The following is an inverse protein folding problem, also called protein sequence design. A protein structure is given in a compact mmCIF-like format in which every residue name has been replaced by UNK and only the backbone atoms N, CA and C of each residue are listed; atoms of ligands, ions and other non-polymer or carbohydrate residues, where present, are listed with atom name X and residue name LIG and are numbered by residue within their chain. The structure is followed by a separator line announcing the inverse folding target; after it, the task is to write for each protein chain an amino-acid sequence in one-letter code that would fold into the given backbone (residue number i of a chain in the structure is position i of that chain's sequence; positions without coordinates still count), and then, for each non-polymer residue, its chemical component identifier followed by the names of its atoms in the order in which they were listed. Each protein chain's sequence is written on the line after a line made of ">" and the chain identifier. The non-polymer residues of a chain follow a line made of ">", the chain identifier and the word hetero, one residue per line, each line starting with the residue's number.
data_IF_537786801478
#
_entry.id   IF_537786801478
#
_cell.length_a   1.000
_cell.length_b   1.000
_cell.length_c   1.000
_cell.angle_alpha   90.00
_cell.angle_beta   90.00
_cell.angle_gamma   90.00
#
_symmetry.space_group_name_H-M   'P 1'
#
loop_
_entity.id
_entity.type
_entity.pdbx_description
1 polymer ?
#
# COMPACT_ATOMS: atom_id res chain seq x y z
N UNK A 1 -7.51 8.28 -9.28
CA UNK A 1 -6.89 8.47 -8.11
C UNK A 1 -7.78 8.52 -6.73
N UNK A 2 -7.32 7.66 -5.86
CA UNK A 2 -7.90 7.52 -4.71
C UNK A 2 -7.69 9.43 -3.95
N UNK A 3 -9.04 9.74 -3.74
CA UNK A 3 -8.73 11.57 -2.98
C UNK A 3 -8.70 10.27 -1.50
N UNK A 4 -7.90 11.10 -0.74
CA UNK A 4 -8.24 10.57 0.82
C UNK A 4 -9.49 11.25 1.23
N UNK A 5 -10.39 10.01 1.33
CA UNK A 5 -11.34 10.57 2.15
C UNK A 5 -11.18 11.22 3.62
N UNK A 6 -12.27 12.29 3.95
CA UNK A 6 -12.21 12.63 5.13
C UNK A 6 -12.15 11.80 6.37
N UNK A 7 -12.93 10.99 6.45
CA UNK A 7 -12.80 9.71 7.51
C UNK A 7 -11.43 9.13 7.67
N UNK A 8 -11.18 9.09 6.44
CA UNK A 8 -9.08 8.16 6.82
C UNK A 8 -8.37 9.20 7.65
N UNK A 9 -8.14 10.53 7.27
CA UNK A 9 -7.99 12.07 7.76
C UNK A 9 -8.31 11.38 9.31
N UNK A 10 -9.96 11.76 9.49
CA UNK A 10 -9.96 11.65 10.77
C UNK A 10 -9.30 10.67 11.79
N UNK A 11 -9.79 9.40 11.29
CA UNK A 11 -8.52 7.57 11.86
C UNK A 11 -7.66 8.05 12.09
N UNK A 12 -6.82 8.50 11.04
CA UNK A 12 -5.30 8.77 11.47
C UNK A 12 -4.81 9.65 12.15
N UNK A 13 -5.54 10.97 12.24
CA UNK A 13 -5.21 11.57 13.71
C UNK A 13 -5.87 11.58 14.97
N UNK A 14 -6.63 10.77 14.97
CA UNK A 14 -6.99 9.91 15.86
C UNK A 14 -6.07 9.18 16.38
N UNK A 15 -5.48 7.88 15.85
CA UNK A 15 -4.39 7.45 16.30
C UNK A 15 -3.20 7.95 16.32
N UNK A 16 -2.89 9.15 15.78
CA UNK A 16 -1.89 10.01 16.06
C UNK A 16 -2.03 10.64 17.19
N UNK A 17 -2.88 11.21 17.86
CA UNK A 17 -3.09 11.42 18.99
C UNK A 17 -3.28 10.48 20.30
N UNK A 18 -3.57 9.35 20.40
CA UNK A 18 -3.31 8.28 21.01
C UNK A 18 -1.92 7.82 21.28
N UNK A 19 -1.16 7.40 19.99
CA UNK A 19 0.20 7.43 20.11
C UNK A 19 0.96 8.49 20.89
N UNK A 20 0.66 10.22 20.27
CA UNK A 20 1.68 11.01 21.12
C UNK A 20 1.13 11.12 22.98
N UNK A 21 0.10 10.56 23.82
CA UNK A 21 -0.45 10.61 24.71
C UNK A 21 0.69 9.22 25.22
N UNK A 22 0.98 8.51 25.29
CA UNK A 22 1.24 7.36 25.00
C UNK A 22 2.93 7.34 25.24
N UNK A 23 3.73 8.09 24.08
CA UNK A 23 4.80 7.54 24.01
C UNK A 23 5.52 9.61 23.55
N UNK A 24 4.84 10.58 24.02
CA UNK A 24 5.43 11.42 23.76
C UNK A 24 5.64 12.27 22.53
N UNK A 25 5.80 11.61 21.22
CA UNK A 25 6.09 12.03 20.16
C UNK A 25 5.29 11.21 19.11
N UNK A 26 4.63 11.80 17.99
CA UNK A 26 4.34 11.08 17.39
C UNK A 26 4.60 11.35 15.55
N UNK A 27 5.60 12.83 15.33
CA UNK A 27 5.97 12.97 14.37
C UNK A 27 6.49 12.29 13.50
N UNK A 28 5.83 11.55 12.33
CA UNK A 28 6.80 10.65 11.21
C UNK A 28 6.99 11.42 10.00
N UNK A 29 7.15 11.00 8.41
CA UNK A 29 7.31 11.04 7.27
C UNK A 29 6.12 11.72 6.82
N UNK A 30 5.31 11.74 6.96
CA UNK A 30 3.61 11.71 6.35
C UNK A 30 2.68 12.32 7.84
N UNK A 31 2.50 12.84 8.86
CA UNK A 31 2.24 13.27 9.82
C UNK A 31 2.94 14.15 10.01
N UNK A 32 2.85 15.60 10.52
CA UNK A 32 3.30 16.87 11.33
C UNK A 32 2.38 17.80 11.80
N UNK A 33 2.97 18.08 13.36
CA UNK A 33 1.82 18.87 14.14
C UNK A 33 2.71 20.11 13.77
N UNK A 34 1.13 21.04 14.03
CA UNK A 34 1.62 22.56 13.80
C UNK A 34 0.71 23.55 15.14
N UNK A 35 1.61 23.93 15.93
CA UNK A 35 0.90 24.59 16.96
C UNK A 35 0.08 25.74 16.61
N UNK A 36 0.64 26.59 15.65
CA UNK A 36 -0.23 27.70 15.18
C UNK A 36 0.14 27.55 13.46
N UNK A 37 -1.15 28.31 12.71
CA UNK A 37 -0.71 28.34 11.67
C UNK A 37 0.45 29.30 11.27
N UNK A 38 1.27 28.93 10.63
CA UNK A 38 2.66 30.16 10.29
C UNK A 38 2.29 30.84 8.75
N UNK A 39 3.58 31.52 8.87
CA UNK A 39 2.97 32.29 7.06
C UNK A 39 2.93 31.68 6.03
N UNK A 40 2.05 31.43 4.67
CA UNK A 40 1.95 31.15 3.79
C UNK A 40 3.57 30.66 2.96
N UNK A 41 4.16 32.26 2.49
CA UNK A 41 5.27 32.21 1.88
C UNK A 41 6.38 31.14 2.20
N UNK A 42 6.84 31.33 3.87
CA UNK A 42 7.92 30.16 4.14
C UNK A 42 7.40 28.57 4.04
N UNK A 43 5.84 28.48 4.05
CA UNK A 43 5.48 27.45 4.30
C UNK A 43 5.12 26.61 2.82
N UNK A 44 5.03 27.10 2.11
CA UNK A 44 5.19 26.22 0.49
C UNK A 44 6.15 26.02 0.45
N UNK A 45 7.75 26.33 0.78
CA UNK A 45 8.90 25.25 0.34
C UNK A 45 8.71 24.08 1.43
N UNK A 46 8.55 24.09 2.69
CA UNK A 46 8.35 23.11 3.33
C UNK A 46 7.29 22.24 3.21
N UNK A 47 6.31 22.93 2.56
CA UNK A 47 4.95 21.71 2.03
C UNK A 47 5.69 21.16 0.45
N UNK A 48 6.36 21.65 0.13
CA UNK A 48 6.75 21.15 -1.23
C UNK A 48 7.94 20.20 -1.06
N UNK A 49 8.68 20.53 0.00
CA UNK A 49 9.67 19.59 0.54
C UNK A 49 9.57 17.82 0.87
N UNK A 50 8.45 18.45 1.56
CA UNK A 50 7.62 17.24 2.39
C UNK A 50 7.12 16.57 1.47
N UNK A 51 5.99 16.95 0.47
CA UNK A 51 5.35 16.40 -0.36
C UNK A 51 6.52 15.75 -1.54
N UNK A 52 7.59 16.60 -1.86
CA UNK A 52 8.53 16.02 -2.94
C UNK A 52 9.02 14.65 -1.98
N UNK A 53 9.25 14.68 -1.24
CA UNK A 53 9.99 13.70 -0.06
C UNK A 53 9.09 12.50 -0.02
N UNK A 54 7.80 12.80 0.12
CA UNK A 54 6.48 11.86 0.24
C UNK A 54 6.95 10.75 -0.82
N UNK A 55 7.15 10.81 -2.07
CA UNK A 55 7.11 10.00 -3.03
C UNK A 55 5.60 9.71 -3.66
N UNK A 56 4.88 10.61 -3.14
CA UNK A 56 3.50 10.12 -3.63
C UNK A 56 1.78 9.99 -2.54
N UNK A 57 2.84 9.36 -1.60
CA UNK A 57 1.69 9.39 -0.14
C UNK A 57 1.45 10.49 -0.01
N UNK A 58 0.82 10.62 0.50
CA UNK A 58 -0.45 11.67 1.67
C UNK A 58 0.21 12.34 2.55
N UNK A 59 0.48 13.43 2.99
CA UNK A 59 1.21 14.02 4.06
C UNK A 59 -0.20 14.71 4.72
N UNK A 60 0.16 14.99 6.11
CA UNK A 60 -0.99 15.06 6.84
C UNK A 60 -0.30 16.11 8.15
N UNK A 61 -1.23 17.46 7.54
CA UNK A 61 -0.59 18.87 8.48
C UNK A 61 -1.78 18.80 10.03
N UNK A 62 -1.47 18.90 10.97
CA UNK A 62 -2.28 19.15 12.17
C UNK A 62 -2.20 20.29 12.87
N UNK A 63 -3.00 21.04 12.79
CA UNK A 63 -3.17 22.36 13.56
C UNK A 63 -3.67 22.39 14.50
N UNK A 64 -3.67 23.33 15.40
CA UNK A 64 -3.94 23.02 17.01
C UNK A 64 -3.30 22.07 18.00
N UNK A 65 -1.94 21.37 17.63
CA UNK A 65 -1.35 20.85 18.64
C UNK A 65 -0.03 21.25 18.75
N UNK A 66 0.95 22.03 19.18
CA UNK A 66 1.99 22.28 19.40
C UNK A 66 2.89 20.67 19.08
N UNK A 67 4.42 20.89 19.07
CA UNK A 67 5.15 19.79 19.25
C UNK A 67 5.07 19.03 20.16
N UNK A 68 5.01 19.70 21.25
CA UNK A 68 5.61 19.16 22.69
C UNK A 68 3.93 18.77 23.07
N UNK A 69 2.87 18.49 22.20
CA UNK A 69 1.43 17.79 22.15
C UNK A 69 0.75 18.57 22.86
N UNK A 70 1.07 19.78 23.77
CA UNK A 70 0.15 21.12 24.21
C UNK A 70 -1.42 21.74 22.73
N UNK A 71 -2.07 21.72 23.31
CA UNK A 71 -3.23 22.07 22.40
C UNK A 71 -3.35 24.01 22.46
N UNK A 72 -3.70 24.08 21.05
CA UNK A 72 -3.45 25.67 20.87
C UNK A 72 -4.53 25.94 19.87
N UNK A 73 -5.30 27.26 20.92
CA UNK A 73 -6.64 27.46 20.18
C UNK A 73 -6.66 27.54 19.05
N UNK A 74 -7.12 27.38 18.08
CA UNK A 74 -7.14 27.81 16.13
C UNK A 74 -8.50 28.08 16.19
N UNK A 75 -9.32 28.59 16.93
CA UNK A 75 -10.82 29.09 16.39
C UNK A 75 -11.20 30.22 15.50
N UNK A 76 -10.45 31.28 15.51
CA UNK A 76 -9.98 32.47 14.72
C UNK A 76 -9.35 32.14 13.27
N UNK A 77 -8.89 30.95 13.28
CA UNK A 77 -7.68 30.11 11.89
C UNK A 77 -8.61 30.36 10.87
N UNK A 78 -8.78 31.17 9.45
CA UNK A 78 -9.70 30.58 8.55
C UNK A 78 -8.30 29.60 7.44
N UNK A 79 -8.84 28.62 7.73
CA UNK A 79 -7.94 27.90 6.59
C UNK A 79 -7.85 28.54 4.79
N UNK A 80 -8.77 28.72 4.55
CA UNK A 80 -9.00 29.01 2.82
C UNK A 80 -8.50 30.26 2.68
N UNK A 81 -8.51 31.06 3.71
CA UNK A 81 -7.91 32.83 3.37
C UNK A 81 -6.11 32.31 3.44
N UNK A 82 -5.75 31.74 4.26
CA UNK A 82 -4.46 31.21 4.83
C UNK A 82 -4.07 30.00 2.94
N UNK A 83 -4.27 29.45 2.80
CA UNK A 83 -4.76 28.25 1.84
C UNK A 83 -4.31 29.25 0.38
N UNK A 84 -5.42 30.33 0.40
CA UNK A 84 -5.36 31.23 -1.46
C UNK A 84 -4.07 31.49 -1.22
N UNK A 85 -3.50 31.72 -0.32
CA UNK A 85 -2.00 32.62 -0.60
C UNK A 85 -0.66 31.51 -1.53
N UNK A 86 -1.25 30.10 -0.78
CA UNK A 86 -0.04 29.21 -1.80
C UNK A 86 0.26 28.94 -2.80
N UNK A 87 -0.86 28.83 -3.76
CA UNK A 87 -0.53 28.83 -5.32
C UNK A 87 0.13 29.90 -5.97
N UNK A 88 0.45 31.11 -5.48
CA UNK A 88 1.15 31.69 -5.72
C UNK A 88 2.31 32.00 -5.47
N UNK A 89 3.07 30.51 -4.63
CA UNK A 89 4.46 30.59 -4.61
C UNK A 89 5.06 29.61 -4.90
N UNK A 90 4.08 28.81 -5.86
CA UNK A 90 4.56 27.26 -6.82
C UNK A 90 4.66 27.90 -8.26
N UNK A 91 5.44 27.40 -8.80
CA UNK A 91 5.96 27.23 -10.47
C UNK A 91 5.10 26.20 -10.76
N UNK A 92 4.14 26.09 -10.91
CA UNK A 92 3.38 24.45 -11.55
C UNK A 92 2.18 23.93 -10.71
N UNK A 93 2.42 23.18 -10.86
CA UNK A 93 1.21 22.51 -9.55
C UNK A 93 1.46 22.65 -8.05
N UNK A 94 0.55 22.42 -6.98
CA UNK A 94 1.02 22.12 -5.92
C UNK A 94 -0.08 21.42 -5.25
N UNK A 95 0.69 21.37 -3.63
CA UNK A 95 -0.06 19.92 -3.21
C UNK A 95 -1.73 20.28 -2.96
N UNK A 96 -2.54 19.81 -3.25
CA UNK A 96 -3.89 19.78 -3.19
C UNK A 96 -4.55 19.43 -1.72
N UNK A 97 -5.00 19.88 -1.08
CA UNK A 97 -5.86 19.67 0.36
C UNK A 97 -6.62 19.41 0.26
N UNK A 98 -7.09 18.17 1.68
CA UNK A 98 -8.35 18.17 1.94
C UNK A 98 -8.36 18.06 3.21
N UNK A 99 -9.97 18.54 3.91
CA UNK A 99 -10.02 18.95 5.39
C UNK A 99 -10.55 17.86 6.14
N UNK A 100 -10.39 17.80 7.12
CA UNK A 100 -11.12 17.71 8.30
C UNK A 100 -11.13 18.61 9.59
N UNK A 101 -12.05 18.82 9.95
CA UNK A 101 -12.42 19.48 11.32
C UNK A 101 -12.89 18.34 12.48
N UNK A 102 -11.92 18.46 13.30
CA UNK A 102 -11.74 17.58 14.48
C UNK A 102 -12.31 18.09 16.05
N UNK A 103 -13.31 17.56 16.91
CA UNK A 103 -12.97 18.04 18.04
C UNK A 103 -12.63 16.73 19.01
N UNK A 104 -11.55 17.28 19.70
CA UNK A 104 -11.04 16.38 20.97
C UNK A 104 -10.89 16.96 21.76
N UNK A 105 -11.19 16.05 23.14
CA UNK A 105 -11.45 16.64 24.64
C UNK A 105 -11.78 18.52 24.54
N UNK A 106 -13.08 18.53 23.70
CA UNK A 106 -13.39 20.05 23.71
C UNK A 106 -12.51 21.14 22.94
N UNK A 107 -10.93 20.43 22.50
CA UNK A 107 -10.51 21.58 21.17
C UNK A 107 -10.38 21.22 19.82
N UNK A 108 -10.43 22.33 19.17
CA UNK A 108 -10.86 22.75 17.47
C UNK A 108 -9.41 21.57 17.13
N UNK A 109 -9.69 20.54 16.37
CA UNK A 109 -7.84 20.82 15.59
C UNK A 109 -8.22 20.86 14.16
N UNK A 110 -7.76 20.83 13.28
CA UNK A 110 -7.41 21.07 11.96
C UNK A 110 -6.68 20.27 11.63
N UNK A 111 -6.99 19.20 10.66
CA UNK A 111 -6.50 18.30 10.21
C UNK A 111 -6.31 18.87 8.41
N UNK A 112 -5.11 18.76 7.92
CA UNK A 112 -5.08 18.74 6.30
C UNK A 112 -4.13 18.07 6.00
N UNK A 113 -4.68 17.14 5.03
CA UNK A 113 -4.28 16.19 4.49
C UNK A 113 -3.55 16.47 2.74
N UNK A 114 -2.41 16.75 2.16
CA UNK A 114 -2.73 17.18 0.99
C UNK A 114 -2.09 16.00 0.22
N UNK A 115 -2.40 16.02 -1.09
CA UNK A 115 -2.07 15.19 -2.24
C UNK A 115 -0.48 15.40 -3.10
N UNK A 116 0.62 14.32 -3.07
CA UNK A 116 2.16 14.52 -3.45
C UNK A 116 2.46 13.97 -5.28
N UNK A 117 1.25 13.41 -5.31
CA UNK A 117 1.43 12.65 -6.85
C UNK A 117 1.79 13.17 -8.02
N UNK A 118 1.54 14.90 -7.63
CA UNK A 118 2.12 15.55 -8.72
C UNK A 118 3.90 15.93 -8.69
N UNK A 119 4.18 15.75 -7.54
CA UNK A 119 5.98 15.47 -7.80
C UNK A 119 6.53 15.42 -8.82
N UNK A 120 7.49 16.07 -9.40
CA UNK A 120 8.37 17.81 -8.60
C UNK A 120 7.13 18.66 -8.23
N UNK A 121 7.45 19.22 -7.27
CA UNK A 121 6.98 20.62 -6.67
C UNK A 121 7.83 22.04 -6.65
N UNK A 122 7.74 22.35 -7.56
CA UNK A 122 8.62 23.62 -7.56
C UNK A 122 8.11 24.84 -7.10
N UNK A 123 9.07 25.62 -6.15
CA UNK A 123 8.85 27.01 -5.55
C UNK A 123 9.26 28.03 -5.68
N UNK A 124 8.91 29.16 -5.86
CA UNK A 124 9.67 30.58 -5.79
C UNK A 124 10.67 30.89 -4.70
N UNK A 125 12.05 31.17 -4.61
CA UNK A 125 12.48 31.05 -3.61
C UNK A 125 12.20 32.63 -3.02
N UNK A 126 12.04 33.04 -1.96
CA UNK A 126 11.36 33.72 -0.61
C UNK A 126 12.48 35.40 -0.75
N UNK A 127 14.13 34.66 -1.24
CA UNK A 127 14.96 35.85 -1.08
C UNK A 127 14.82 36.68 -2.63
N UNK A 128 14.73 35.89 -3.60
CA UNK A 128 14.86 36.01 -4.93
C UNK A 128 13.58 35.58 -5.69
N UNK A 129 12.60 36.12 -5.97
CA UNK A 129 11.23 35.18 -6.40
C UNK A 129 11.82 34.72 -8.11
N UNK A 130 13.01 35.32 -8.80
CA UNK A 130 13.22 35.11 -9.96
C UNK A 130 13.76 33.61 -10.09
N UNK A 131 14.23 33.27 -8.85
CA UNK A 131 14.77 31.94 -9.05
C UNK A 131 13.62 30.72 -8.53
N UNK A 132 14.33 29.77 -8.80
CA UNK A 132 12.90 28.64 -8.33
C UNK A 132 14.07 27.42 -7.68
N UNK A 133 13.48 26.59 -7.04
CA UNK A 133 13.82 25.56 -6.41
C UNK A 133 12.82 24.24 -6.13
N UNK A 134 13.42 23.35 -6.07
CA UNK A 134 13.03 21.66 -5.99
C UNK A 134 13.38 21.93 -4.82
N UNK A 135 12.30 22.33 -3.56
CA UNK A 135 12.50 21.76 -2.07
C UNK A 135 12.65 20.27 -1.49
N UNK A 136 13.23 19.82 -0.79
CA UNK A 136 13.35 18.25 0.12
C UNK A 136 12.96 18.44 1.06
N UNK A 137 12.71 17.54 1.87
CA UNK A 137 12.51 17.43 3.00
C UNK A 137 13.79 16.07 3.63
N UNK A 138 14.69 16.58 4.93
CA UNK A 138 15.45 15.59 5.35
C UNK A 138 15.48 15.60 7.08
N UNK A 139 14.86 15.02 6.87
CA UNK A 139 13.93 14.61 8.77
C UNK A 139 12.98 16.52 9.11
N UNK A 140 13.38 16.92 10.05
CA UNK A 140 12.96 18.26 10.27
C UNK A 140 13.13 19.38 9.00
N UNK A 141 14.27 19.07 8.59
CA UNK A 141 14.92 20.47 7.50
C UNK A 141 14.27 20.17 6.07
N UNK A 142 14.40 21.36 5.24
CA UNK A 142 13.64 21.97 4.26
C UNK A 142 15.34 22.06 3.00
N UNK A 143 15.74 21.58 2.51
CA UNK A 143 17.03 22.10 1.52
C UNK A 143 17.03 21.92 -0.13
N UNK A 144 17.44 22.36 -1.07
CA UNK A 144 17.51 22.12 -2.17
C UNK A 144 17.58 20.53 -2.38
N UNK A 145 16.61 20.02 -3.33
CA UNK A 145 16.71 18.37 -4.03
C UNK A 145 18.46 18.54 -4.66
N UNK A 146 18.67 17.05 -4.11
CA UNK A 146 20.13 16.92 -5.26
C UNK A 146 19.45 16.35 -6.56
N UNK A 147 20.64 16.61 -7.70
CA UNK A 147 20.35 15.66 -8.92
C UNK A 147 19.69 13.78 -8.49
N UNK A 148 20.22 13.20 -8.19
CA UNK A 148 19.62 11.64 -7.69
C UNK A 148 18.30 11.56 -6.81
N UNK A 149 17.95 12.93 -5.81
CA UNK A 149 16.50 12.59 -5.67
C UNK A 149 15.30 12.85 -6.55
N UNK A 150 16.21 14.24 -7.27
CA UNK A 150 15.22 14.55 -8.80
C UNK A 150 15.05 13.71 -9.83
N UNK A 151 15.49 12.68 -10.36
CA UNK A 151 15.64 11.72 -11.04
C UNK A 151 14.73 11.16 -10.11
N UNK A 152 14.64 10.49 -9.20
CA UNK A 152 13.99 9.47 -7.90
C UNK A 152 12.40 10.16 -8.33
N UNK A 153 12.39 11.11 -8.41
CA UNK A 153 10.70 12.12 -8.43
C UNK A 153 10.61 11.83 -10.03
N UNK A 154 10.79 12.09 -10.84
CA UNK A 154 10.75 11.42 -12.04
C UNK A 154 10.58 10.16 -12.52
N UNK A 155 10.95 9.31 -11.66
CA UNK A 155 10.67 7.79 -11.99
C UNK A 155 9.27 7.70 -11.79
N UNK A 156 8.64 7.19 -12.23
CA UNK A 156 6.94 6.49 -12.47
C UNK A 156 7.01 5.50 -11.06
N UNK A 157 6.60 6.35 -10.01
CA UNK A 157 6.06 5.69 -8.90
C UNK A 157 4.96 4.63 -9.18
N UNK A 158 5.18 3.83 -9.47
CA UNK A 158 4.10 2.48 -9.49
C UNK A 158 3.58 2.19 -8.23
N UNK A 159 2.35 2.71 -8.58
CA UNK A 159 1.58 1.86 -6.78
C UNK A 159 1.41 1.01 -7.12
N UNK A 160 1.92 0.04 -5.83
CA UNK A 160 1.51 -1.37 -5.98
C UNK A 160 -0.32 -1.54 -5.96
N UNK A 161 -0.87 -2.49 -6.58
CA UNK A 161 -2.09 -2.69 -6.34
C UNK A 161 -2.66 -3.43 -5.00
N UNK A 162 -3.49 -3.05 -4.67
CA UNK A 162 -4.07 -3.71 -2.99
C UNK A 162 -4.59 -4.88 -3.37
N UNK A 163 -3.73 -5.91 -3.13
CA UNK A 163 -4.45 -7.36 -3.00
C UNK A 163 -5.19 -8.09 -1.73
N UNK A 164 -5.89 -8.76 -1.80
CA UNK A 164 -6.46 -9.56 -0.57
C UNK A 164 -6.69 -11.32 -0.80
N UNK A 165 -6.38 -11.73 0.35
CA UNK A 165 -7.20 -13.33 -0.61
C UNK A 165 -8.34 -13.32 0.05
N UNK A 166 -9.21 -13.26 -0.60
CA UNK A 166 -10.49 -14.07 -0.69
C UNK A 166 -10.50 -15.52 0.49
N UNK A 167 -10.03 -16.48 0.02
CA UNK A 167 -9.56 -17.97 0.50
C UNK A 167 -9.04 -18.74 0.24
N UNK A 168 -8.37 -19.88 0.37
CA UNK A 168 -8.07 -20.85 -0.52
C UNK A 168 -8.11 -21.89 0.07
N UNK A 169 -6.89 -23.13 -0.70
CA UNK A 169 -6.93 -24.44 0.18
C UNK A 169 -5.44 -25.00 -0.04
N UNK A 170 -4.70 -26.07 1.08
CA UNK A 170 -3.80 -26.76 0.33
C UNK A 170 -4.83 -27.95 0.61
N UNK A 171 -4.28 -28.93 -0.80
CA UNK A 171 -4.89 -29.83 -1.03
C UNK A 171 -3.87 -30.81 -1.34
N UNK A 172 -4.17 -32.47 -1.00
CA UNK A 172 -3.45 -33.35 -1.20
C UNK A 172 -4.42 -34.77 -1.45
N UNK A 173 -3.84 -34.40 -2.75
CA UNK A 173 -4.18 -35.61 -3.63
C UNK A 173 -3.31 -36.68 -4.20
N UNK A 174 -3.82 -38.10 -4.13
CA UNK A 174 -3.31 -39.09 -4.51
C UNK A 174 -2.58 -38.89 -5.76
N UNK A 175 -1.21 -39.85 -5.79
CA UNK A 175 -0.76 -39.66 -6.90
C UNK A 175 -1.56 -40.84 -7.82
N UNK A 176 -1.52 -40.46 -9.52
CA UNK A 176 -1.64 -41.44 -10.01
C UNK A 176 -1.06 -42.55 -10.03
N UNK A 177 -1.83 -43.95 -10.21
CA UNK A 177 -0.86 -45.05 -10.24
C UNK A 177 -0.19 -45.52 -8.95
N UNK A 178 -0.18 -45.27 -7.95
CA UNK A 178 0.14 -45.01 -6.82
C UNK A 178 -0.60 -45.45 -5.66
N UNK A 179 -0.34 -46.23 -4.28
CA UNK A 179 -0.91 -46.50 -3.37
C UNK A 179 -1.49 -44.84 -2.51
N UNK A 180 -2.71 -44.64 -2.15
CA UNK A 180 -2.83 -43.36 -2.17
C UNK A 180 -2.31 -43.15 -0.50
N UNK A 181 -1.77 -44.54 0.35
CA UNK A 181 -1.23 -44.15 1.65
C UNK A 181 0.22 -44.26 0.93
N UNK A 182 0.89 -43.98 0.39
CA UNK A 182 2.40 -43.60 0.27
C UNK A 182 2.63 -42.34 -0.15
N UNK A 183 2.34 -41.79 -1.17
CA UNK A 183 2.59 -40.70 -1.37
C UNK A 183 1.60 -39.86 -1.80
N UNK A 184 1.44 -38.08 -1.63
CA UNK A 184 0.60 -37.23 -2.12
C UNK A 184 1.14 -35.89 -2.49
N UNK A 185 0.31 -35.43 -3.53
CA UNK A 185 0.57 -34.59 -4.85
C UNK A 185 0.25 -33.19 -3.30
N UNK A 186 0.88 -32.25 -3.57
CA UNK A 186 0.51 -30.91 -2.91
C UNK A 186 -0.08 -29.82 -4.04
N UNK A 187 -0.84 -29.49 -4.15
CA UNK A 187 -2.25 -28.47 -4.94
C UNK A 187 -2.50 -27.62 -3.94
N UNK A 188 -2.36 -26.18 -4.58
CA UNK A 188 -2.56 -25.82 -3.91
C UNK A 188 -3.55 -24.29 -4.95
N UNK A 189 -4.77 -24.40 -4.11
CA UNK A 189 -5.73 -22.99 -4.62
C UNK A 189 -6.22 -21.79 -4.16
N UNK A 190 -6.00 -20.19 -4.35
CA UNK A 190 -6.34 -19.23 -3.98
C UNK A 190 -7.05 -18.67 -4.49
N UNK A 191 -8.26 -18.04 -3.96
CA UNK A 191 -8.87 -16.91 -4.31
C UNK A 191 -8.13 -15.50 -4.38
N UNK A 192 -8.12 -14.40 -5.29
CA UNK A 192 -7.55 -13.53 -5.00
C UNK A 192 -7.97 -11.85 -5.33
N UNK A 193 -8.94 -10.85 -4.63
CA UNK A 193 -9.33 -9.78 -4.73
C UNK A 193 -8.29 -8.91 -5.76
N UNK A 194 -8.26 -8.02 -6.35
CA UNK A 194 -7.23 -6.95 -6.28
C UNK A 194 -8.01 -5.54 -7.34
N UNK A 195 -7.23 -4.33 -6.70
CA UNK A 195 -7.33 -3.46 -6.88
C UNK A 195 -6.55 -2.55 -7.62
N UNK A 196 -6.68 -1.81 -8.69
CA UNK A 196 -5.85 -1.38 -9.28
C UNK A 196 -5.62 0.08 -8.60
N UNK A 197 -4.27 0.44 -8.07
CA UNK A 197 -3.88 1.57 -7.92
C UNK A 197 -4.04 3.15 -8.97
N UNK A 198 -4.52 2.31 -10.14
CA UNK A 198 -4.19 3.62 -11.37
C UNK A 198 -5.18 3.01 -12.25
N UNK A 199 -6.06 3.99 -12.91
CA UNK A 199 -7.11 3.51 -14.14
C UNK A 199 -6.54 3.28 -14.84
N UNK A 200 -5.28 3.23 -15.68
CA UNK A 200 -4.83 2.17 -16.19
C UNK A 200 -4.72 0.77 -16.39
N UNK A 201 -4.88 0.67 -15.28
CA UNK A 201 -4.35 -0.80 -14.80
C UNK A 201 -3.25 -1.42 -14.85
N UNK A 202 -3.17 -2.93 -15.00
CA UNK A 202 -1.90 -3.28 -14.92
C UNK A 202 -1.87 -5.02 -15.48
N UNK A 203 -0.29 -5.48 -15.76
CA UNK A 203 -0.13 -6.72 -16.39
C UNK A 203 0.24 -7.53 -15.08
N UNK A 204 -0.17 -8.56 -14.86
CA UNK A 204 0.04 -9.71 -13.91
C UNK A 204 0.89 -10.86 -14.89
N UNK A 205 1.60 -10.71 -14.64
CA UNK A 205 2.75 -11.53 -15.60
C UNK A 205 2.65 -13.51 -14.93
N UNK A 206 2.48 -14.14 -15.16
CA UNK A 206 2.06 -15.20 -15.25
C UNK A 206 3.82 -15.91 -14.94
N UNK A 207 5.00 -15.30 -15.74
CA UNK A 207 6.17 -16.40 -15.90
C UNK A 207 6.49 -15.31 -14.68
N UNK A 208 6.39 -14.10 -13.59
CA UNK A 208 7.16 -13.74 -12.60
C UNK A 208 6.46 -13.87 -11.17
N UNK A 209 5.13 -14.51 -11.56
CA UNK A 209 4.23 -15.57 -10.32
C UNK A 209 5.12 -16.59 -9.61
N UNK A 210 5.41 -16.51 -7.98
CA UNK A 210 5.90 -17.77 -7.02
C UNK A 210 5.10 -17.90 -6.35
N UNK A 211 4.79 -19.29 -6.06
CA UNK A 211 4.14 -19.40 -4.74
C UNK A 211 4.73 -20.64 -4.13
N UNK A 212 5.42 -20.09 -2.53
CA UNK A 212 6.29 -20.91 -1.79
C UNK A 212 4.63 -21.46 -1.03
N UNK A 213 4.81 -22.32 -0.55
CA UNK A 213 4.15 -23.41 0.52
C UNK A 213 5.26 -24.18 1.66
N UNK A 214 5.28 -23.85 2.56
CA UNK A 214 5.88 -24.39 3.65
C UNK A 214 4.93 -25.15 4.70
N UNK A 215 4.99 -26.71 4.65
CA UNK A 215 4.44 -27.56 5.45
C UNK A 215 5.54 -28.18 6.43
N UNK A 216 5.74 -27.70 7.65
CA UNK A 216 6.46 -28.31 8.89
C UNK A 216 8.06 -27.80 8.25
N UNK A 217 9.03 -28.42 7.83
CA UNK A 217 10.51 -28.62 7.20
C UNK A 217 10.63 -28.33 6.32
N UNK A 218 9.57 -28.60 5.40
CA UNK A 218 9.83 -28.87 3.95
C UNK A 218 9.11 -27.43 3.42
N UNK A 219 9.74 -26.89 2.37
CA UNK A 219 9.08 -26.07 1.56
C UNK A 219 8.88 -26.11 -0.08
N UNK A 220 7.90 -26.33 -0.65
CA UNK A 220 8.12 -26.49 -1.79
C UNK A 220 7.70 -25.00 -2.50
N UNK A 221 7.64 -25.27 -3.59
CA UNK A 221 7.72 -23.85 -4.59
C UNK A 221 7.97 -24.42 -6.03
N UNK A 222 6.42 -23.38 -6.66
CA UNK A 222 6.16 -23.59 -7.71
C UNK A 222 6.04 -22.31 -8.52
N UNK A 223 7.07 -22.19 -9.70
CA UNK A 223 7.15 -21.05 -10.68
C UNK A 223 6.47 -21.40 -11.54
N UNK A 224 6.29 -20.00 -12.59
CA UNK A 224 5.48 -19.71 -14.13
C UNK A 224 5.08 -21.37 -14.70
N UNK A 225 5.45 -22.81 -14.64
CA UNK A 225 4.99 -24.05 -15.60
C UNK A 225 3.94 -23.99 -14.53
N UNK A 226 3.65 -24.12 -13.07
CA UNK A 226 2.97 -24.48 -12.68
C UNK A 226 1.97 -23.97 -11.62
N UNK A 227 2.10 -22.42 -11.91
CA UNK A 227 0.84 -21.41 -11.46
C UNK A 227 0.14 -21.40 -12.89
N UNK A 228 -1.19 -21.43 -12.61
CA UNK A 228 -2.27 -21.13 -13.63
C UNK A 228 -2.84 -19.90 -12.63
N UNK A 229 -3.25 -18.55 -13.78
CA UNK A 229 -3.74 -17.70 -13.10
C UNK A 229 -4.95 -17.84 -14.54
N UNK A 230 -6.28 -17.32 -13.71
CA UNK A 230 -7.85 -17.42 -14.56
C UNK A 230 -8.78 -16.37 -13.26
N UNK A 231 -9.50 -15.52 -14.39
CA UNK A 231 -10.28 -14.62 -13.91
C UNK A 231 -11.82 -15.34 -13.52
N UNK A 232 -11.86 -14.89 -12.13
CA UNK A 232 -13.22 -15.95 -11.10
C UNK A 232 -14.09 -14.74 -10.70
N UNK A 233 -15.79 -14.94 -10.92
CA UNK A 233 -16.59 -14.74 -10.34
C UNK A 233 -16.11 -15.01 -8.81
N UNK A 234 -16.28 -14.33 -7.89
CA UNK A 234 -16.49 -14.35 -6.39
C UNK A 234 -18.01 -13.86 -5.97
N UNK A 235 -18.41 -14.78 -5.36
CA UNK A 235 -20.34 -14.62 -5.15
C UNK A 235 -20.40 -13.06 -4.45
N UNK A 236 -19.58 -12.46 -3.30
CA UNK A 236 -19.35 -11.45 -3.37
C UNK A 236 -18.48 -10.15 -4.00
N UNK A 237 -18.02 -10.20 -4.91
CA UNK A 237 -17.34 -9.17 -5.76
C UNK A 237 -17.36 -9.41 -7.36
N UNK A 238 -18.17 -9.78 -8.06
CA UNK A 238 -19.20 -9.82 -9.07
C UNK A 238 -18.67 -8.91 -10.27
N UNK A 239 -17.43 -8.77 -10.06
CA UNK A 239 -17.36 -8.16 -11.62
C UNK A 239 -15.50 -8.68 -12.49
N UNK A 240 -15.45 -9.59 -13.06
CA UNK A 240 -15.05 -10.22 -14.17
C UNK A 240 -14.45 -9.53 -15.11
N UNK A 241 -15.32 -8.39 -15.81
CA UNK A 241 -14.90 -8.18 -16.60
C UNK A 241 -13.64 -6.67 -16.88
N UNK A 242 -13.37 -6.48 -15.77
CA UNK A 242 -12.41 -5.77 -15.63
C UNK A 242 -10.68 -6.96 -15.71
N UNK A 243 -11.11 -8.23 -15.06
CA UNK A 243 -9.79 -9.42 -14.75
C UNK A 243 -9.88 -10.01 -16.44
N UNK A 244 -9.02 -9.79 -17.39
CA UNK A 244 -8.94 -10.35 -18.39
C UNK A 244 -7.56 -11.24 -18.38
N UNK A 245 -7.86 -13.05 -18.94
CA UNK A 245 -7.26 -13.51 -18.78
C UNK A 245 -6.57 -13.31 -20.47
N UNK A 246 -4.91 -13.59 -20.34
CA UNK A 246 -3.97 -13.31 -21.89
C UNK A 246 -3.31 -14.50 -21.44
N UNK A 247 -2.55 -14.63 -22.92
CA UNK A 247 -1.81 -15.91 -23.05
C UNK A 247 -0.87 -15.94 -21.90
N UNK A 248 -0.02 -14.47 -21.45
CA UNK A 248 0.97 -14.39 -20.54
C UNK A 248 0.55 -14.00 -19.41
N UNK A 249 -0.85 -14.21 -18.57
CA UNK A 249 -0.98 -14.13 -17.27
C UNK A 249 -2.15 -13.21 -17.30
N UNK A 250 -2.61 -11.87 -16.78
CA UNK A 250 -3.87 -11.43 -16.37
C UNK A 250 -4.06 -9.88 -16.68
N UNK A 251 -4.30 -9.14 -17.45
CA UNK A 251 -4.81 -7.85 -17.73
C UNK A 251 -5.88 -7.15 -16.56
N UNK A 252 -5.66 -6.62 -15.82
CA UNK A 252 -6.50 -5.74 -14.84
C UNK A 252 -6.69 -4.63 -14.84
N UNK A 253 -7.94 -4.10 -15.35
CA UNK A 253 -8.20 -2.57 -15.47
C UNK A 253 -8.92 -1.96 -14.44
N UNK A 254 -9.66 -2.76 -13.21
CA UNK A 254 -10.43 -2.35 -12.30
C UNK A 254 -10.82 -3.19 -11.26
N UNK A 255 -11.13 -3.09 -9.93
CA UNK A 255 -11.55 -3.97 -9.22
C UNK A 255 -12.13 -5.43 -9.70
N UNK A 256 -11.32 -6.59 -9.06
CA UNK A 256 -12.15 -7.80 -9.52
C UNK A 256 -11.50 -8.92 -8.51
N UNK A 257 -11.91 -10.36 -8.88
CA UNK A 257 -11.05 -11.15 -8.47
C UNK A 257 -10.56 -12.57 -9.47
N UNK A 258 -9.10 -13.37 -9.12
CA UNK A 258 -8.76 -14.17 -9.94
C UNK A 258 -8.43 -15.19 -9.00
N UNK A 259 -8.27 -16.40 -9.56
CA UNK A 259 -7.92 -17.50 -8.54
C UNK A 259 -6.21 -17.54 -9.12
N UNK A 260 -5.88 -18.46 -8.30
CA UNK A 260 -4.25 -18.49 -8.36
C UNK A 260 -4.22 -20.55 -8.14
N UNK A 261 -4.17 -21.03 -9.04
CA UNK A 261 -4.01 -22.71 -8.36
C UNK A 261 -2.68 -22.84 -9.53
N UNK A 262 -2.05 -24.53 -9.39
CA UNK A 262 -1.30 -25.39 -9.02
C UNK A 262 -1.55 -26.04 -9.54
N UNK A 263 -1.18 -27.14 -10.33
CA UNK A 263 -1.53 -28.44 -10.84
C UNK A 263 -0.52 -29.40 -9.97
N UNK A 264 0.66 -28.58 -9.52
CA UNK A 264 1.19 -29.78 -8.61
C UNK A 264 2.72 -28.84 -7.75
N UNK A 265 2.60 -28.85 -6.95
CA UNK A 265 3.74 -28.00 -6.35
C UNK A 265 5.13 -28.96 -5.51
N UNK A 266 4.39 -30.18 -5.34
CA UNK A 266 5.57 -31.13 -4.19
C UNK A 266 5.29 -32.56 -3.94
N UNK A 267 5.73 -33.37 -3.47
CA UNK A 267 5.45 -34.65 -3.51
C UNK A 267 5.31 -34.75 -1.28
N UNK A 268 4.34 -35.15 -0.92
CA UNK A 268 4.67 -35.43 0.52
C UNK A 268 4.37 -37.23 0.87
N UNK A 269 5.57 -37.60 1.63
CA UNK A 269 4.81 -38.92 2.38
C UNK A 269 3.68 -38.69 3.29
N UNK A 270 2.85 -39.89 2.96
CA UNK A 270 1.32 -40.17 3.95
C UNK A 270 1.61 -39.50 5.11
N UNK A 271 2.37 -40.69 5.62
CA UNK A 271 2.96 -40.48 7.22
C UNK A 271 3.41 -39.10 7.44
N UNK A 272 3.94 -37.66 7.12
CA UNK A 272 4.21 -36.45 7.30
C UNK A 272 3.39 -36.33 7.37
N UNK A 273 1.85 -36.15 6.55
CA UNK A 273 0.74 -35.30 6.73
C UNK A 273 -0.03 -35.32 7.92
N UNK A 274 0.45 -36.79 8.54
CA UNK A 274 -0.79 -37.07 9.61
C UNK A 274 -0.22 -36.08 10.76
N UNK A 275 1.09 -35.61 10.69
CA UNK A 275 2.03 -35.09 12.27
C UNK A 275 1.51 -33.24 11.24
N UNK A 276 0.99 -33.22 10.56
CA UNK A 276 1.31 -31.47 10.26
C UNK A 276 0.08 -30.87 10.95
N UNK A 277 0.12 -30.19 11.58
CA UNK A 277 -0.71 -29.22 12.55
C UNK A 277 -0.91 -27.96 11.41
N UNK A 278 0.32 -27.24 11.08
CA UNK A 278 0.19 -25.64 10.16
C UNK A 278 0.72 -26.14 9.37
N UNK A 279 0.44 -25.02 7.86
CA UNK A 279 0.90 -24.67 7.03
C UNK A 279 1.03 -23.14 7.13
N UNK A 280 2.18 -22.61 5.96
CA UNK A 280 2.73 -21.28 5.53
C UNK A 280 2.69 -21.04 4.18
N UNK A 281 1.47 -19.97 3.72
CA UNK A 281 2.01 -19.78 2.28
C UNK A 281 2.42 -18.84 2.06
N UNK A 282 3.12 -18.41 1.28
CA UNK A 282 4.00 -17.54 0.32
C UNK A 282 3.70 -17.05 -0.82
N UNK A 283 2.91 -16.06 -1.06
CA UNK A 283 2.38 -16.15 -2.71
C UNK A 283 3.10 -14.54 -3.10
N UNK A 284 4.15 -14.74 -4.35
CA UNK A 284 4.82 -13.65 -4.51
C UNK A 284 4.15 -13.59 -5.83
N UNK A 285 3.58 -12.21 -6.18
CA UNK A 285 3.42 -11.72 -7.68
C UNK A 285 3.70 -11.10 -8.21
N UNK A 286 3.99 -10.83 -9.62
CA UNK A 286 4.88 -9.96 -10.15
C UNK A 286 4.44 -8.96 -11.12
N UNK A 287 4.23 -7.88 -11.34
CA UNK A 287 3.56 -6.94 -12.22
C UNK A 287 4.51 -6.70 -13.66
N UNK A 288 4.05 -6.67 -14.49
CA UNK A 288 4.74 -6.02 -15.22
C UNK A 288 5.30 -4.47 -15.32
N UNK A 289 6.02 -3.75 -16.07
CA UNK A 289 6.87 -2.58 -15.80
C UNK A 289 6.29 -1.70 -15.79
N UNK A 290 6.08 -0.75 -14.42
CA UNK A 290 7.32 -0.52 -13.64
C UNK A 290 7.10 -1.95 -13.00
N UNK A 291 8.51 -2.47 -12.54
CA UNK A 291 8.78 -4.01 -11.86
C UNK A 291 8.01 -3.69 -10.47
N UNK A 292 6.77 -4.35 -9.85
CA UNK A 292 6.49 -4.30 -8.70
C UNK A 292 6.48 -5.88 -8.23
N UNK A 293 7.01 -6.42 -6.87
CA UNK A 293 6.66 -7.67 -6.40
C UNK A 293 5.78 -7.27 -5.02
N UNK A 294 4.66 -8.20 -5.19
CA UNK A 294 3.89 -7.97 -3.80
C UNK A 294 3.52 -9.10 -3.43
N UNK A 295 4.09 -9.43 -1.88
CA UNK A 295 4.53 -10.64 -1.48
C UNK A 295 3.26 -10.96 -0.53
N UNK A 296 2.89 -11.91 -0.33
CA UNK A 296 1.20 -12.10 0.78
C UNK A 296 1.99 -13.48 1.26
N UNK A 297 1.75 -13.46 2.96
CA UNK A 297 2.08 -14.67 3.80
C UNK A 297 0.76 -14.83 4.54
N UNK A 298 0.39 -16.38 4.15
CA UNK A 298 -1.00 -16.33 5.16
C UNK A 298 0.19 -17.57 5.83
N UNK A 299 -0.33 -17.68 7.27
CA UNK A 299 -0.90 -19.00 7.86
C UNK A 299 -1.90 -19.50 8.53
N UNK A 300 -2.12 -20.86 7.98
CA UNK A 300 -3.28 -21.70 7.97
C UNK A 300 -3.14 -22.88 9.32
N UNK A 301 -4.02 -23.68 9.94
CA UNK A 301 -3.98 -24.31 10.69
C UNK A 301 -4.96 -25.30 10.29
N UNK A 302 -4.59 -26.98 10.15
CA UNK A 302 -5.51 -27.97 9.31
C UNK A 302 -6.40 -28.06 9.55
N UNK A 303 -7.46 -28.70 8.69
CA UNK A 303 -8.68 -28.57 9.41
C UNK A 303 -9.14 -30.26 8.96
N UNK A 304 -8.70 -30.82 8.12
CA UNK A 304 -9.34 -31.98 7.66
C UNK A 304 -7.90 -32.84 7.61
N UNK A 305 -7.56 -34.29 7.17
CA UNK A 305 -6.86 -35.47 6.75
C UNK A 305 -6.40 -35.23 5.35
N UNK A 306 -7.17 -34.61 4.83
CA UNK A 306 -6.40 -34.59 2.79
C UNK A 306 -6.24 -32.98 2.70
N UNK A 307 -6.58 -32.13 3.31
CA UNK A 307 -7.25 -30.47 3.04
C UNK A 307 -6.67 -29.84 4.26
N UNK A 308 -5.94 -28.56 4.01
CA UNK A 308 -6.20 -27.30 5.06
C UNK A 308 -6.67 -26.25 3.99
N UNK A 309 -7.49 -25.65 5.04
CA UNK A 309 -8.18 -24.43 4.35
C UNK A 309 -7.38 -23.11 4.49
N UNK A 310 -7.08 -22.02 3.89
CA UNK A 310 -6.82 -21.01 3.92
C UNK A 310 -8.19 -19.74 4.74
N UNK A 311 -7.64 -19.76 6.15
CA UNK A 311 -8.44 -18.69 6.59
C UNK A 311 -8.08 -17.31 5.52
N UNK A 312 -9.63 -16.39 5.30
CA UNK A 312 -9.09 -15.24 5.01
C UNK A 312 -8.46 -14.00 5.08
N UNK A 313 -7.47 -13.41 4.72
CA UNK A 313 -6.65 -12.81 5.35
C UNK A 313 -6.41 -11.28 3.86
N UNK A 314 -5.63 -10.23 4.74
CA UNK A 314 -5.45 -9.01 3.78
C UNK A 314 -4.25 -8.71 3.54
N UNK A 315 -3.63 -8.66 2.37
CA UNK A 315 -2.03 -8.91 1.73
C UNK A 315 -0.99 -7.16 2.62
N UNK A 316 -0.15 -7.61 3.30
CA UNK A 316 0.36 -6.44 3.09
C UNK A 316 1.67 -6.18 1.42
N UNK A 317 1.55 -5.64 1.08
CA UNK A 317 2.52 -5.29 0.24
C UNK A 317 3.67 -4.96 -0.02
N UNK A 318 4.96 -5.96 0.32
CA UNK A 318 6.15 -5.82 0.70
C UNK A 318 6.17 -5.04 -1.06
N UNK A 319 6.73 -4.47 -1.26
CA UNK A 319 7.33 -3.43 -2.20
C UNK A 319 9.34 -3.66 -2.43
N UNK A 320 9.61 -4.75 -2.55
CA UNK A 320 11.18 -4.72 -2.90
C UNK A 320 11.43 -4.02 -4.25
N UNK A 321 11.77 -3.17 -4.23
CA UNK A 321 12.57 -2.03 -5.26
C UNK A 321 13.76 -2.85 -5.27
#
# INVERSE_FOLDING_TARGET
>A
MATTRRTDIEVRVREALRVLRAAGKVEDAGLELKGSPPSAETKAAQLAGAANASGGESIVWVFGIADDGAFVDISGFEFDDWFARMPGQFDGPYPEPTIAWLDHEGNAILAVSFRTDHAPYVVKRVADPRQRETPWREGAHTRTATRSELIRMLLPQARLPHIEILGGSVAFEPQPGQSPDLVKDVVFAAELFVDPADANGFHLSKHRCELSVQLGEKTFVATAGNVALQATDHERYPQTAAVRPTSAGLHIQGPGSFALNTTRIGQLPADVLNGLTEATVVITLGFGPPVGLVQARVTTRAFARDRMMIVPGTLLALARR
#
